data_IF_780352548490
#
_entry.id   IF_780352548490
#
_cell.length_a   1.000
_cell.length_b   1.000
_cell.length_c   1.000
_cell.angle_alpha   90.00
_cell.angle_beta   90.00
_cell.angle_gamma   90.00
#
_symmetry.space_group_name_H-M   'P 1'
#
loop_
_entity.id
_entity.type
_entity.pdbx_description
1 polymer ?
#
# COMPACT_ATOMS: atom_id res chain seq x y z
N UNK A 1 13.62 9.25 29.06
CA UNK A 1 13.15 8.49 30.31
C UNK A 1 12.30 7.14 29.57
N UNK A 2 12.83 6.22 29.83
CA UNK A 2 12.07 4.64 29.20
C UNK A 2 10.40 4.84 30.16
N UNK A 3 8.96 4.87 29.11
CA UNK A 3 7.99 4.85 29.81
C UNK A 3 7.78 3.12 29.72
N UNK A 4 7.81 2.85 30.75
CA UNK A 4 7.68 0.97 31.20
C UNK A 4 6.15 0.46 30.90
N UNK A 5 4.82 1.82 30.48
CA UNK A 5 3.77 1.67 29.98
C UNK A 5 3.55 1.43 28.61
N UNK A 6 4.06 1.90 27.80
CA UNK A 6 3.94 1.49 26.01
C UNK A 6 4.32 0.32 25.81
N UNK A 7 3.45 -0.31 24.86
CA UNK A 7 3.74 -1.74 24.63
C UNK A 7 3.49 -1.93 23.38
N UNK A 8 2.98 -0.85 22.66
CA UNK A 8 3.11 -1.10 21.20
C UNK A 8 3.21 0.35 20.48
N UNK A 9 3.47 0.71 19.34
CA UNK A 9 3.94 1.42 18.74
C UNK A 9 2.52 1.79 17.43
N UNK A 10 1.90 3.14 17.29
CA UNK A 10 1.30 3.16 15.82
C UNK A 10 2.21 4.30 15.24
N UNK A 11 2.67 4.29 13.82
CA UNK A 11 3.20 5.06 13.12
C UNK A 11 1.84 5.85 12.16
N UNK A 12 1.74 6.46 12.02
CA UNK A 12 0.71 7.46 11.27
C UNK A 12 1.22 8.88 10.47
N UNK A 13 2.89 9.12 11.05
CA UNK A 13 3.08 10.24 10.40
C UNK A 13 3.32 10.39 8.66
N UNK A 14 4.12 11.67 8.11
CA UNK A 14 4.41 11.57 7.05
C UNK A 14 5.33 10.17 6.64
N UNK A 15 5.37 9.56 5.71
CA UNK A 15 6.29 8.28 5.05
C UNK A 15 7.91 8.81 5.49
N UNK A 16 8.17 9.74 4.96
CA UNK A 16 9.66 9.80 5.34
C UNK A 16 10.21 9.59 6.70
N UNK A 17 9.35 9.54 7.83
CA UNK A 17 9.65 9.96 8.95
C UNK A 17 9.55 8.05 9.46
N UNK A 18 8.73 6.96 8.55
CA UNK A 18 8.83 5.84 8.97
C UNK A 18 9.90 4.85 9.20
N UNK A 19 10.82 5.21 8.51
CA UNK A 19 12.04 3.95 8.48
C UNK A 19 12.54 4.33 10.16
N UNK A 20 12.67 5.86 10.46
CA UNK A 20 13.50 6.41 11.48
C UNK A 20 12.31 5.77 12.83
N UNK A 21 10.94 5.76 12.98
CA UNK A 21 10.50 5.50 14.04
C UNK A 21 10.08 3.65 14.05
N UNK A 22 10.08 3.32 13.10
CA UNK A 22 10.48 1.54 12.80
C UNK A 22 11.50 1.18 13.74
N UNK A 23 12.41 1.78 13.09
CA UNK A 23 13.79 1.29 13.43
C UNK A 23 14.18 1.21 15.21
N UNK A 24 13.54 2.24 15.74
CA UNK A 24 13.28 3.03 17.06
C UNK A 24 12.73 1.96 18.18
N UNK A 25 11.30 2.00 17.27
CA UNK A 25 10.49 0.99 18.41
C UNK A 25 11.06 -0.45 18.38
N UNK A 26 11.14 -1.49 17.34
CA UNK A 26 12.55 -2.70 16.86
C UNK A 26 13.45 -2.18 17.85
N UNK A 27 13.89 -1.39 17.63
CA UNK A 27 15.52 -1.07 18.72
C UNK A 27 14.93 -1.08 20.22
N UNK A 28 13.75 -1.14 21.19
CA UNK A 28 12.98 -0.57 22.28
C UNK A 28 12.12 -2.33 22.38
N UNK A 29 12.00 -2.90 21.18
CA UNK A 29 11.35 -3.98 21.84
C UNK A 29 9.92 -4.23 21.45
N UNK A 30 9.46 -3.44 20.61
CA UNK A 30 8.33 -2.79 20.72
C UNK A 30 7.28 -3.30 19.97
N UNK A 31 6.12 -3.92 19.54
CA UNK A 31 5.30 -4.02 18.61
C UNK A 31 4.89 -2.90 17.69
N UNK A 32 5.19 -2.76 16.07
CA UNK A 32 4.85 -1.86 15.61
C UNK A 32 3.73 -1.67 14.36
N UNK A 33 3.02 -1.10 14.40
CA UNK A 33 1.79 -0.89 13.37
C UNK A 33 2.11 0.42 12.71
N UNK A 34 2.70 0.63 11.33
CA UNK A 34 2.76 1.81 10.52
C UNK A 34 1.71 1.45 9.55
N UNK A 35 0.98 3.14 9.28
CA UNK A 35 0.55 3.24 7.47
C UNK A 35 1.38 2.89 6.43
N UNK A 36 0.72 2.87 5.89
CA UNK A 36 1.27 2.57 4.45
C UNK A 36 1.52 3.74 3.66
N UNK A 37 2.69 3.91 2.61
CA UNK A 37 3.29 2.92 2.48
C UNK A 37 4.24 2.75 4.03
N UNK A 38 4.92 1.54 3.52
CA UNK A 38 5.83 1.47 4.92
C UNK A 38 7.17 2.37 4.70
N UNK A 39 8.01 2.31 3.58
CA UNK A 39 8.67 3.44 3.07
C UNK A 39 8.56 3.64 1.58
N UNK A 40 8.95 4.28 1.39
CA UNK A 40 9.17 5.04 -0.15
C UNK A 40 9.80 4.09 -1.37
N UNK A 41 10.96 3.03 -0.54
CA UNK A 41 11.62 2.68 -1.71
C UNK A 41 11.34 0.67 -1.11
N UNK A 42 11.22 -0.40 -1.95
CA UNK A 42 11.49 -1.32 -2.02
C UNK A 42 12.57 -2.23 -1.39
N UNK A 43 13.44 -1.56 -1.33
CA UNK A 43 15.03 -2.16 -0.78
C UNK A 43 15.03 -1.65 0.91
N UNK A 44 14.50 -0.34 1.35
CA UNK A 44 14.33 0.03 2.40
C UNK A 44 13.06 -1.06 3.21
N UNK A 45 12.07 -0.91 2.60
CA UNK A 45 10.91 -1.66 2.74
C UNK A 45 11.79 -2.72 3.53
N UNK A 46 12.09 -3.85 3.06
CA UNK A 46 12.90 -5.22 3.24
C UNK A 46 13.71 -5.15 4.32
N UNK A 47 14.79 -4.10 4.17
CA UNK A 47 15.02 -3.52 5.42
C UNK A 47 14.70 -3.56 6.91
N UNK A 48 13.75 -2.50 6.68
CA UNK A 48 13.19 -2.70 8.02
C UNK A 48 12.11 -3.76 8.31
N UNK A 49 11.74 -5.00 7.54
CA UNK A 49 11.34 -5.81 8.10
C UNK A 49 12.15 -6.87 8.70
N UNK A 50 13.34 -6.69 8.00
CA UNK A 50 14.91 -7.54 8.57
C UNK A 50 14.87 -6.72 9.86
N UNK A 51 15.12 -5.84 10.17
CA UNK A 51 15.22 -5.01 11.65
C UNK A 51 13.93 -5.31 12.67
N UNK A 52 13.16 -5.52 12.09
CA UNK A 52 11.75 -5.67 13.26
C UNK A 52 12.18 -7.44 13.76
N UNK A 53 12.31 -8.32 12.05
CA UNK A 53 12.62 -9.37 12.50
C UNK A 53 13.48 -10.24 13.29
N UNK A 54 15.03 -9.72 12.98
CA UNK A 54 15.82 -9.25 14.17
C UNK A 54 15.90 -8.99 15.39
N UNK A 55 14.57 -8.15 15.71
CA UNK A 55 14.12 -7.44 17.07
C UNK A 55 13.60 -8.45 17.45
N UNK A 56 13.25 -9.36 16.84
CA UNK A 56 11.14 -10.30 17.29
C UNK A 56 10.31 -9.67 17.57
N UNK A 57 10.15 -8.55 16.78
CA UNK A 57 9.06 -7.57 16.94
C UNK A 57 7.93 -8.08 15.89
N UNK A 58 6.32 -7.79 15.61
CA UNK A 58 5.53 -7.98 14.97
C UNK A 58 5.98 -6.61 14.45
N UNK A 59 5.63 -6.62 12.96
CA UNK A 59 5.59 -5.16 12.14
C UNK A 59 4.41 -5.39 11.23
N UNK A 60 3.75 -4.42 11.27
CA UNK A 60 2.35 -5.37 10.60
C UNK A 60 2.14 -3.97 9.72
N UNK A 61 1.42 -3.36 8.92
CA UNK A 61 1.57 -2.42 7.96
C UNK A 61 -0.16 -2.47 7.63
N UNK A 62 -0.52 -0.78 7.40
CA UNK A 62 -2.11 -0.65 7.57
C UNK A 62 -2.76 -0.93 6.31
N UNK A 63 -3.26 -2.12 5.83
CA UNK A 63 -3.75 -2.36 4.75
C UNK A 63 -4.97 -2.51 5.27
N UNK A 64 -6.07 -1.81 5.74
CA UNK A 64 -7.25 -1.71 5.97
C UNK A 64 -8.57 -1.95 5.55
N UNK A 65 -8.41 -2.12 3.53
CA UNK A 65 -9.25 -2.70 3.24
C UNK A 65 -9.17 -4.14 3.62
N UNK A 66 -8.53 -4.98 4.13
CA UNK A 66 -8.42 -6.25 4.51
C UNK A 66 -9.57 -6.72 5.25
N UNK A 67 -9.95 -5.65 6.04
CA UNK A 67 -10.98 -5.34 7.35
C UNK A 67 -12.37 -5.28 7.32
N UNK A 68 -12.56 -3.95 5.90
CA UNK A 68 -13.73 -3.31 5.87
C UNK A 68 -14.59 -4.87 5.14
N UNK A 69 -15.87 -5.14 5.87
CA UNK A 69 -16.88 -6.05 5.36
C UNK A 69 -17.19 -5.84 3.94
N UNK A 70 -17.75 -4.67 3.34
CA UNK A 70 -17.94 -4.82 1.74
C UNK A 70 -16.28 -5.64 1.06
N UNK A 71 -14.74 -5.19 1.31
CA UNK A 71 -13.98 -5.47 0.62
C UNK A 71 -13.54 -7.23 1.18
N UNK A 72 -14.02 -7.07 2.38
CA UNK A 72 -14.06 -8.86 2.81
C UNK A 72 -14.80 -9.60 2.09
N UNK A 73 -16.53 -9.20 1.50
CA UNK A 73 -17.33 -10.23 1.23
C UNK A 73 -16.90 -10.49 -0.48
N UNK A 74 -16.47 -9.52 -0.83
CA UNK A 74 -16.11 -9.55 -2.63
C UNK A 74 -14.82 -10.89 -2.37
N UNK A 75 -14.09 -10.34 -1.25
CA UNK A 75 -12.64 -11.72 -1.20
C UNK A 75 -13.18 -13.39 -1.12
N UNK A 76 -14.29 -13.03 -0.28
CA UNK A 76 -14.65 -14.36 0.42
C UNK A 76 -16.00 -15.34 -0.54
N UNK A 77 -16.27 -14.46 -1.37
CA UNK A 77 -16.79 -14.88 -2.75
C UNK A 77 -15.81 -15.38 -3.74
N UNK A 78 -15.15 -14.78 -4.30
CA UNK A 78 -13.54 -15.38 -4.77
C UNK A 78 -13.06 -16.27 -4.33
N UNK A 79 -12.66 -16.69 -3.06
CA UNK A 79 -11.53 -17.40 -2.62
C UNK A 79 -12.12 -18.50 -2.38
N UNK A 80 -14.02 -18.54 -1.83
CA UNK A 80 -15.07 -19.88 -1.86
C UNK A 80 -15.36 -20.17 -2.96
N UNK A 81 -14.75 -19.66 -3.99
CA UNK A 81 -15.28 -20.15 -5.23
C UNK A 81 -16.63 -20.03 -6.01
N UNK A 82 -17.51 -19.21 -5.18
CA UNK A 82 -18.54 -19.02 -5.40
C UNK A 82 -19.08 -18.25 -7.00
N UNK A 83 -18.21 -17.29 -7.69
CA UNK A 83 -18.07 -16.71 -8.60
C UNK A 83 -17.27 -17.49 -9.61
N UNK A 84 -16.65 -18.51 -9.35
CA UNK A 84 -15.73 -19.31 -10.25
C UNK A 84 -14.50 -18.76 -10.47
N UNK A 85 -13.49 -19.00 -11.11
CA UNK A 85 -11.92 -18.65 -11.20
C UNK A 85 -12.26 -16.94 -12.18
N UNK A 86 -11.44 -16.08 -11.05
CA UNK A 86 -11.84 -14.41 -12.30
C UNK A 86 -10.59 -14.72 -12.90
N UNK A 87 -11.30 -14.39 -14.45
CA UNK A 87 -9.91 -14.53 -15.49
C UNK A 87 -10.32 -12.73 -15.68
N UNK A 88 -10.69 -11.58 -15.31
CA UNK A 88 -10.00 -10.07 -15.48
C UNK A 88 -10.92 -9.66 -14.43
N UNK A 89 -10.33 -8.74 -13.74
CA UNK A 89 -10.88 -7.39 -12.69
C UNK A 89 -10.24 -6.05 -13.71
N UNK A 90 -10.80 -5.23 -12.74
CA UNK A 90 -10.93 -3.62 -12.98
C UNK A 90 -11.62 -3.38 -11.61
N UNK A 91 -10.46 -2.61 -11.03
CA UNK A 91 -9.96 -1.44 -9.74
C UNK A 91 -10.16 -0.28 -10.25
N UNK A 92 -10.53 0.38 -9.85
CA UNK A 92 -11.27 1.78 -9.97
C UNK A 92 -11.42 2.75 -8.97
N UNK A 93 -10.20 3.42 -8.23
CA UNK A 93 -10.45 4.29 -7.11
C UNK A 93 -10.20 5.87 -7.43
N UNK A 94 -10.72 6.79 -7.04
CA UNK A 94 -10.85 7.96 -6.61
C UNK A 94 -10.52 9.33 -5.57
N UNK A 95 -9.60 10.37 -5.47
CA UNK A 95 -10.06 10.88 -4.68
C UNK A 95 -10.59 11.63 -5.06
N UNK A 96 -11.67 12.50 -3.62
CA UNK A 96 -12.26 13.47 -4.19
C UNK A 96 -12.84 14.68 -2.64
N UNK A 97 -12.26 15.94 -2.60
CA UNK A 97 -12.09 16.70 -3.66
C UNK A 97 -10.42 16.53 -3.99
N UNK A 98 -9.41 16.97 -5.23
CA UNK A 98 -8.36 16.63 -5.70
C UNK A 98 -7.46 16.97 -4.83
N UNK A 99 -6.49 16.27 -4.16
CA UNK A 99 -5.46 16.61 -3.33
C UNK A 99 -4.53 17.99 -3.51
N UNK A 100 -4.38 18.91 -2.55
CA UNK A 100 -3.79 20.32 -2.83
C UNK A 100 -2.72 19.35 -3.57
N UNK A 101 -1.79 20.97 -4.39
CA UNK A 101 -0.50 20.45 -5.16
C UNK A 101 0.73 20.76 -4.35
N UNK A 102 0.78 20.65 -2.90
CA UNK A 102 2.05 20.54 -2.14
C UNK A 102 2.24 19.01 -1.71
N UNK A 103 0.25 18.17 -1.06
CA UNK A 103 0.81 16.88 -0.72
C UNK A 103 0.94 16.16 -1.94
N UNK A 104 0.40 16.44 -3.55
CA UNK A 104 0.77 15.36 -4.57
C UNK A 104 1.98 15.88 -4.85
N UNK A 105 3.05 16.79 -4.56
CA UNK A 105 4.26 16.87 -4.45
C UNK A 105 5.27 16.18 -4.28
N UNK A 106 4.89 15.92 -2.37
CA UNK A 106 5.63 15.04 -1.63
C UNK A 106 5.16 13.55 -1.38
N UNK A 107 4.94 13.24 -2.38
CA UNK A 107 4.27 11.88 -2.35
C UNK A 107 2.88 11.48 -2.67
N UNK A 108 2.13 12.64 -3.02
CA UNK A 108 0.65 12.12 -3.04
C UNK A 108 0.40 11.46 -4.53
N UNK A 109 1.40 11.15 -5.34
CA UNK A 109 1.41 10.20 -6.77
C UNK A 109 0.80 9.19 -6.52
N UNK A 110 -0.32 8.83 -7.34
CA UNK A 110 -1.09 7.49 -7.50
C UNK A 110 -0.63 6.55 -7.34
N UNK A 111 0.55 6.23 -7.89
CA UNK A 111 1.07 4.61 -7.88
C UNK A 111 2.06 4.52 -6.11
N UNK A 112 2.11 6.10 -5.67
CA UNK A 112 2.90 5.42 -4.47
C UNK A 112 2.08 5.46 -3.33
N UNK A 113 0.50 6.14 -3.32
CA UNK A 113 -0.19 6.93 -2.56
C UNK A 113 -1.37 5.48 -2.54
N UNK A 114 -2.34 5.80 -3.52
CA UNK A 114 -3.28 5.11 -4.02
C UNK A 114 -2.89 3.93 -4.03
N UNK A 115 -2.58 2.92 -5.38
CA UNK A 115 -1.93 1.92 -5.84
C UNK A 115 -2.00 0.56 -4.46
N UNK A 116 -0.87 1.01 -3.87
CA UNK A 116 -0.65 -0.19 -2.83
C UNK A 116 -1.87 -0.66 -1.96
N UNK A 117 -2.74 0.46 -1.75
CA UNK A 117 -4.07 -0.49 -1.49
C UNK A 117 -4.95 -1.30 -2.44
N UNK A 118 -4.65 -0.85 -3.55
CA UNK A 118 -5.89 -1.85 -5.15
C UNK A 118 -4.34 -2.53 -5.05
N UNK A 119 -3.07 -2.70 -5.43
CA UNK A 119 -2.60 -4.02 -5.19
C UNK A 119 -2.50 -5.20 -4.44
N UNK A 120 -2.63 -4.28 -2.96
CA UNK A 120 -2.28 -5.13 -1.88
C UNK A 120 -4.34 -6.09 -1.97
N UNK A 121 -5.04 -5.29 -2.02
CA UNK A 121 -6.32 -5.96 -2.43
C UNK A 121 -6.78 -7.07 -3.26
N UNK A 122 -6.01 -6.54 -4.18
CA UNK A 122 -6.32 -7.48 -5.35
C UNK A 122 -5.86 -8.63 -4.86
N UNK A 123 -4.30 -8.87 -5.06
CA UNK A 123 -3.33 -9.94 -4.28
C UNK A 123 -3.89 -10.51 -3.30
N UNK A 124 -4.56 -9.93 -2.24
CA UNK A 124 -5.17 -11.07 -1.17
C UNK A 124 -6.22 -11.11 -1.61
N UNK A 125 -7.27 -10.85 -2.49
CA UNK A 125 -8.82 -11.32 -2.97
C UNK A 125 -8.57 -12.49 -4.07
N UNK A 126 -7.46 -12.41 -4.93
CA UNK A 126 -6.95 -13.44 -5.61
C UNK A 126 -6.12 -14.50 -4.91
N UNK A 127 -5.52 -14.55 -4.04
CA UNK A 127 -4.31 -15.28 -3.56
C UNK A 127 -3.24 -15.73 -4.90
N UNK A 128 -2.99 -14.80 -5.91
CA UNK A 128 -2.04 -14.66 -6.53
C UNK A 128 -1.09 -13.43 -6.69
N UNK A 129 0.12 -13.78 -7.26
CA UNK A 129 0.88 -13.30 -7.44
C UNK A 129 1.58 -12.49 -8.95
N UNK A 130 1.48 -11.22 -8.93
CA UNK A 130 2.16 -10.56 -9.99
C UNK A 130 2.91 -11.11 -10.75
N UNK A 131 2.89 -10.78 -12.09
CA UNK A 131 3.90 -11.94 -13.27
C UNK A 131 4.58 -10.56 -14.18
N UNK A 132 3.36 -9.98 -14.55
CA UNK A 132 3.96 -9.04 -15.71
C UNK A 132 3.18 -7.70 -15.11
N UNK A 133 3.74 -6.46 -15.38
CA UNK A 133 3.14 -4.80 -15.38
C UNK A 133 3.26 -4.01 -16.00
N UNK A 134 1.76 -3.34 -16.46
CA UNK A 134 2.10 -2.30 -17.06
C UNK A 134 1.69 -1.12 -16.39
N UNK A 135 2.69 0.07 -16.77
CA UNK A 135 2.09 1.30 -15.85
C UNK A 135 2.66 2.40 -16.86
N UNK A 136 1.17 3.71 -16.76
CA UNK A 136 1.62 4.37 -17.42
C UNK A 136 0.40 5.42 -16.44
N UNK A 137 1.31 6.66 -16.44
CA UNK A 137 0.88 7.95 -15.68
C UNK A 137 0.40 9.51 -16.03
N UNK A 138 -0.46 10.25 -16.15
CA UNK A 138 -0.02 11.43 -16.73
C UNK A 138 -0.64 12.61 -15.58
N UNK A 139 -0.70 13.66 -16.35
CA UNK A 139 -1.25 15.15 -15.28
C UNK A 139 -2.68 15.62 -16.06
N UNK A 140 -3.23 15.83 -15.05
CA UNK A 140 -5.05 16.31 -15.75
C UNK A 140 -4.64 17.81 -15.78
N UNK A 141 -3.99 18.30 -15.43
CA UNK A 141 -3.68 20.22 -15.82
C UNK A 141 -2.26 20.50 -15.87
N UNK A 142 -2.05 21.73 -16.93
CA UNK A 142 -1.06 21.67 -17.26
C UNK A 142 0.10 22.34 -16.06
N UNK A 143 -0.17 23.02 -14.83
CA UNK A 143 0.27 23.60 -13.66
C UNK A 143 0.80 22.26 -12.95
N UNK A 144 0.25 20.62 -12.86
CA UNK A 144 0.66 19.65 -12.49
C UNK A 144 1.91 19.07 -13.48
N UNK A 145 1.50 19.14 -14.63
CA UNK A 145 2.48 18.62 -15.62
C UNK A 145 4.18 19.76 -15.45
N UNK A 146 3.66 21.05 -15.79
CA UNK A 146 4.55 22.21 -14.93
C UNK A 146 5.50 21.57 -13.84
N UNK A 147 5.00 21.23 -12.82
CA UNK A 147 5.44 20.47 -11.12
C UNK A 147 6.05 19.12 -11.56
N UNK A 148 5.75 18.50 -12.83
CA UNK A 148 6.38 16.98 -12.88
C UNK A 148 5.36 16.27 -12.22
N UNK A 149 3.92 16.72 -11.95
CA UNK A 149 3.14 15.37 -10.87
C UNK A 149 1.95 14.82 -11.38
N UNK A 150 2.22 13.50 -11.42
CA UNK A 150 1.09 12.89 -11.97
C UNK A 150 0.01 12.75 -10.83
N UNK A 151 -1.55 12.63 -12.08
CA UNK A 151 -2.62 13.09 -10.60
C UNK A 151 -3.27 11.98 -11.10
N UNK A 152 -3.41 11.47 -12.29
CA UNK A 152 -3.95 10.48 -12.88
C UNK A 152 -3.17 8.85 -13.06
N UNK A 153 -3.07 7.72 -12.94
CA UNK A 153 -2.39 6.34 -13.10
C UNK A 153 -3.51 5.11 -13.54
N UNK A 154 -3.02 4.30 -14.52
CA UNK A 154 -3.24 3.65 -15.28
C UNK A 154 -2.62 2.29 -14.70
N UNK A 155 -2.45 1.62 -14.52
CA UNK A 155 -1.99 -0.11 -14.76
C UNK A 155 -2.43 -1.29 -14.83
N UNK A 156 -2.16 -1.97 -15.63
CA UNK A 156 -2.12 -3.38 -16.35
C UNK A 156 -1.55 -4.53 -15.78
N UNK A 157 -1.73 -5.15 -14.86
CA UNK A 157 -1.20 -6.23 -14.09
C UNK A 157 -1.93 -7.85 -14.45
N UNK A 158 -0.49 -8.94 -14.80
CA UNK A 158 -0.65 -10.12 -15.22
C UNK A 158 -0.59 -11.10 -13.85
N UNK A 159 -1.70 -12.02 -13.42
CA UNK A 159 -1.05 -13.00 -12.27
C UNK A 159 -1.14 -14.20 -12.75
N UNK A 160 -0.25 -14.41 -11.73
CA UNK A 160 0.34 -16.12 -11.93
C UNK A 160 -0.30 -17.32 -12.28
N UNK A 161 -2.14 -17.26 -11.86
CA UNK A 161 -2.76 -18.15 -12.14
C UNK A 161 -3.44 -17.26 -12.93
N UNK A 162 -2.81 -16.72 -13.93
CA UNK A 162 -3.96 -15.92 -15.39
C UNK A 162 -4.57 -15.16 -15.29
N UNK A 163 -5.13 -14.79 -14.19
CA UNK A 163 -5.93 -13.51 -14.00
C UNK A 163 -5.51 -11.93 -14.26
N UNK A 164 -5.67 -11.37 -15.06
CA UNK A 164 -5.61 -10.07 -15.56
C UNK A 164 -6.68 -9.16 -14.50
N UNK A 165 -5.86 -7.60 -14.31
CA UNK A 165 -6.33 -6.57 -13.81
C UNK A 165 -5.81 -5.57 -14.35
N UNK A 166 -6.66 -4.63 -14.18
CA UNK A 166 -6.82 -3.43 -14.53
C UNK A 166 -6.99 -1.82 -12.86
N UNK A 167 -5.77 -1.29 -13.03
CA UNK A 167 -5.76 -1.10 -11.80
C UNK A 167 -5.91 1.03 -11.96
#
# INVERSE_FOLDING_TARGET
>A
KNNTSINAVWISTPTDQHAELITLAAANGLPIFTEKPVAEDAVEIAELFKIANQSTVPLCCGFQRRFDDSYKACTDSVQSGKIGTPTMSNVFFGDHPVPPLEFLKNGGCPFMDLSPHDVDYVRNTLGQEPTEIFASGCSSTPELAEANVLDNAFMFVKFDGGTMVTL
#
